data_IF_585931514211
#
_entry.id   IF_585931514211
#
_cell.length_a   1.000
_cell.length_b   1.000
_cell.length_c   1.000
_cell.angle_alpha   90.00
_cell.angle_beta   90.00
_cell.angle_gamma   90.00
#
_symmetry.space_group_name_H-M   'P 1'
#
loop_
_entity.id
_entity.type
_entity.pdbx_description
1 polymer ?
#
# COMPACT_ATOMS: atom_id res chain seq x y z
N UNK A 1 8.55 -41.32 32.49
CA UNK A 1 8.35 -41.74 30.66
C UNK A 1 8.31 -40.68 29.94
N UNK A 2 9.00 -39.87 29.50
CA UNK A 2 8.91 -39.38 28.05
C UNK A 2 7.50 -38.65 27.77
N UNK A 3 6.85 -37.51 27.54
CA UNK A 3 5.13 -37.73 26.55
C UNK A 3 5.80 -37.30 25.38
N UNK A 4 5.12 -37.87 24.35
CA UNK A 4 5.17 -37.51 23.11
C UNK A 4 5.64 -36.85 22.78
N UNK A 5 5.46 -35.36 22.59
CA UNK A 5 5.87 -33.94 22.69
C UNK A 5 7.57 -34.23 22.81
N UNK A 6 8.26 -34.52 23.79
CA UNK A 6 9.32 -34.82 24.28
C UNK A 6 10.33 -35.91 23.29
N UNK A 7 9.47 -37.07 23.23
CA UNK A 7 9.86 -38.12 22.66
C UNK A 7 10.08 -37.42 20.83
N UNK A 8 9.01 -36.89 20.06
CA UNK A 8 9.35 -36.23 19.00
C UNK A 8 10.41 -35.51 18.51
N UNK A 9 10.34 -34.33 19.77
CA UNK A 9 11.56 -33.83 19.80
C UNK A 9 12.61 -34.30 19.93
N UNK A 10 12.94 -35.15 21.27
CA UNK A 10 14.38 -35.94 20.88
C UNK A 10 15.33 -36.58 19.76
N UNK A 11 14.01 -37.10 18.87
CA UNK A 11 14.33 -37.74 17.87
C UNK A 11 14.55 -36.66 17.14
N UNK A 12 13.76 -34.98 16.97
CA UNK A 12 14.12 -34.23 15.64
C UNK A 12 16.19 -33.80 16.02
N UNK A 13 16.00 -33.80 17.42
CA UNK A 13 17.20 -33.02 17.91
C UNK A 13 18.39 -33.99 17.46
N UNK A 14 18.62 -35.27 17.79
CA UNK A 14 19.53 -36.49 17.59
C UNK A 14 19.71 -36.30 15.87
N UNK A 15 18.57 -36.35 14.82
CA UNK A 15 18.70 -36.06 13.92
C UNK A 15 19.25 -34.79 13.40
N UNK A 16 19.35 -33.96 13.65
CA UNK A 16 19.98 -32.21 13.37
C UNK A 16 21.45 -32.60 13.98
N UNK A 17 21.58 -32.90 15.05
CA UNK A 17 23.26 -33.19 15.73
C UNK A 17 23.56 -34.28 14.94
N UNK A 18 23.26 -35.08 13.96
CA UNK A 18 24.35 -36.22 13.29
C UNK A 18 24.29 -35.33 12.12
N UNK A 19 23.59 -34.94 11.81
CA UNK A 19 24.27 -33.72 10.34
C UNK A 19 24.94 -32.83 10.30
N UNK A 20 24.79 -32.02 12.08
CA UNK A 20 25.98 -31.26 12.03
C UNK A 20 27.25 -31.66 12.38
N UNK A 21 27.42 -33.02 13.07
CA UNK A 21 28.64 -33.95 13.25
C UNK A 21 29.27 -34.52 11.96
N UNK A 22 28.16 -34.88 10.96
CA UNK A 22 29.02 -34.96 9.34
C UNK A 22 29.29 -33.69 8.92
N UNK A 23 28.76 -32.62 9.14
CA UNK A 23 29.30 -31.52 8.20
C UNK A 23 30.85 -30.79 8.97
N UNK A 24 30.30 -31.23 10.26
CA UNK A 24 32.10 -30.44 11.24
C UNK A 24 33.24 -31.47 10.80
N UNK A 25 33.08 -33.00 10.56
CA UNK A 25 33.89 -33.95 10.14
C UNK A 25 34.50 -33.07 9.08
N UNK A 26 33.69 -32.78 7.90
CA UNK A 26 34.14 -32.65 6.56
C UNK A 26 34.52 -30.97 6.50
N UNK A 27 34.49 -30.51 7.35
CA UNK A 27 35.45 -28.90 7.49
C UNK A 27 36.95 -29.31 8.03
N UNK A 28 37.71 -29.25 7.43
CA UNK A 28 39.29 -29.27 7.56
C UNK A 28 39.83 -27.82 8.68
N UNK A 29 39.14 -27.82 9.15
CA UNK A 29 39.01 -26.21 9.89
C UNK A 29 38.31 -26.58 11.26
N UNK A 30 39.80 -25.72 11.87
CA UNK A 30 39.34 -26.29 13.79
C UNK A 30 38.65 -25.40 13.93
N UNK A 31 37.36 -25.15 14.34
CA UNK A 31 36.41 -24.45 14.68
C UNK A 31 36.47 -24.09 16.06
N UNK A 32 36.25 -23.14 16.42
CA UNK A 32 36.00 -21.94 17.83
C UNK A 32 35.26 -22.58 18.30
N UNK A 33 34.98 -22.52 19.93
CA UNK A 33 33.80 -22.79 20.70
C UNK A 33 32.73 -21.52 20.10
N UNK A 34 32.69 -20.40 20.02
CA UNK A 34 32.00 -19.44 19.68
C UNK A 34 31.10 -19.84 18.34
N UNK A 35 31.97 -20.72 17.43
CA UNK A 35 31.13 -21.13 16.18
C UNK A 35 30.29 -22.12 16.14
N UNK A 36 31.01 -23.06 16.83
CA UNK A 36 29.94 -24.20 17.47
C UNK A 36 29.15 -24.24 18.09
N UNK A 37 28.98 -23.12 18.66
CA UNK A 37 27.59 -22.88 19.96
C UNK A 37 26.26 -22.26 18.57
N UNK A 38 27.25 -21.35 17.97
CA UNK A 38 26.12 -20.48 16.75
C UNK A 38 25.79 -21.57 16.25
N UNK A 39 26.03 -22.49 15.30
CA UNK A 39 25.49 -23.98 14.73
C UNK A 39 24.84 -24.72 15.35
N UNK A 40 24.68 -24.71 16.60
CA UNK A 40 23.82 -25.35 17.64
C UNK A 40 22.69 -24.65 18.06
N UNK A 41 22.83 -23.15 18.14
CA UNK A 41 21.83 -22.64 18.35
C UNK A 41 20.73 -22.15 16.85
N UNK A 42 21.13 -21.90 15.62
CA UNK A 42 20.79 -22.10 14.68
C UNK A 42 19.62 -23.00 14.01
N UNK A 43 20.30 -24.83 14.83
CA UNK A 43 19.75 -25.83 14.77
C UNK A 43 18.81 -25.92 15.61
N UNK A 44 18.75 -25.66 17.22
CA UNK A 44 17.81 -25.15 17.75
C UNK A 44 16.46 -24.40 17.14
N UNK A 45 16.92 -23.20 16.46
CA UNK A 45 15.72 -22.64 15.89
C UNK A 45 15.24 -23.42 15.03
N UNK A 46 15.79 -23.98 14.03
CA UNK A 46 14.89 -25.24 12.56
C UNK A 46 14.01 -26.14 13.16
N UNK A 47 14.56 -26.96 14.36
CA UNK A 47 13.87 -27.48 15.20
C UNK A 47 12.67 -27.29 16.10
N UNK A 48 12.51 -26.02 16.42
CA UNK A 48 11.41 -25.63 16.87
C UNK A 48 10.92 -24.50 16.09
N UNK A 49 11.14 -24.45 14.64
CA UNK A 49 10.16 -23.86 14.29
C UNK A 49 9.28 -25.09 12.91
N UNK A 50 9.42 -26.34 13.87
CA UNK A 50 9.08 -27.37 12.83
C UNK A 50 8.04 -28.13 13.48
N UNK A 51 8.65 -28.28 15.12
CA UNK A 51 7.84 -29.29 16.31
C UNK A 51 7.36 -28.01 17.14
N UNK A 52 6.24 -28.12 17.06
CA UNK A 52 4.81 -27.51 18.34
C UNK A 52 5.09 -27.83 19.63
N UNK A 53 5.59 -27.15 20.61
CA UNK A 53 5.77 -27.24 22.26
C UNK A 53 5.13 -26.42 22.90
N UNK A 54 3.80 -27.24 23.17
CA UNK A 54 2.73 -26.76 24.15
C UNK A 54 3.42 -26.38 25.40
N UNK A 55 4.02 -26.91 25.71
CA UNK A 55 4.25 -26.80 27.43
C UNK A 55 5.79 -26.80 27.55
N UNK A 56 6.71 -25.82 27.06
CA UNK A 56 8.24 -24.94 26.86
C UNK A 56 8.71 -25.11 28.22
N UNK A 57 7.94 -25.10 29.55
CA UNK A 57 9.02 -25.52 30.48
C UNK A 57 9.14 -26.90 31.07
N UNK A 58 8.46 -27.76 31.03
CA UNK A 58 8.11 -29.04 31.21
C UNK A 58 8.85 -29.66 30.06
N UNK A 59 8.67 -29.68 28.93
CA UNK A 59 9.56 -30.21 27.55
C UNK A 59 11.13 -29.35 27.96
N UNK A 60 11.98 -28.72 28.30
CA UNK A 60 12.55 -28.06 28.79
C UNK A 60 13.51 -28.62 29.80
N UNK A 61 12.71 -28.97 30.77
CA UNK A 61 13.28 -29.75 32.10
C UNK A 61 13.56 -31.47 31.87
N UNK A 62 12.37 -32.08 30.72
CA UNK A 62 12.62 -32.98 30.40
C UNK A 62 13.76 -33.45 29.52
N UNK A 63 14.30 -32.17 28.60
CA UNK A 63 15.32 -32.48 28.21
C UNK A 63 16.83 -32.18 28.62
N UNK A 64 16.62 -31.57 29.62
CA UNK A 64 17.76 -31.31 30.73
C UNK A 64 18.04 -32.27 31.32
N UNK A 65 17.04 -33.29 31.74
CA UNK A 65 17.20 -34.92 32.61
C UNK A 65 17.49 -35.60 31.49
N UNK A 66 17.36 -36.04 30.33
CA UNK A 66 17.81 -36.73 29.58
C UNK A 66 19.49 -36.26 29.41
N UNK A 67 19.30 -35.31 29.19
CA UNK A 67 21.43 -34.46 29.47
C UNK A 67 21.81 -35.30 30.66
N UNK A 68 21.39 -34.98 31.82
CA UNK A 68 21.92 -35.45 33.08
C UNK A 68 21.95 -37.19 33.22
N UNK A 69 20.79 -38.07 32.31
CA UNK A 69 21.25 -39.40 31.98
C UNK A 69 22.39 -39.82 31.18
N UNK A 70 23.06 -38.85 30.43
CA UNK A 70 24.05 -39.33 29.50
C UNK A 70 23.35 -39.82 27.99
N UNK A 71 22.26 -39.90 27.46
CA UNK A 71 21.34 -40.60 26.95
C UNK A 71 21.60 -39.31 25.55
N UNK A 72 22.74 -38.62 25.52
CA UNK A 72 22.44 -37.64 24.75
C UNK A 72 24.02 -37.40 24.15
N UNK A 73 24.55 -37.75 24.56
CA UNK A 73 26.25 -37.41 24.76
C UNK A 73 27.22 -37.94 23.72
N UNK A 74 26.63 -39.34 23.12
CA UNK A 74 26.96 -40.37 22.46
C UNK A 74 27.21 -39.89 20.73
N UNK A 75 26.05 -38.30 20.70
CA UNK A 75 25.54 -38.10 19.63
C UNK A 75 25.80 -36.47 19.15
N UNK A 76 26.67 -35.79 19.81
CA UNK A 76 27.04 -34.54 20.21
C UNK A 76 25.81 -33.38 19.81
N UNK A 77 24.56 -34.46 20.59
CA UNK A 77 23.04 -33.56 20.58
C UNK A 77 22.98 -32.62 22.18
N UNK A 78 24.32 -32.53 22.33
CA UNK A 78 24.04 -32.27 24.02
C UNK A 78 24.03 -30.50 23.52
N UNK A 79 24.85 -29.85 22.77
CA UNK A 79 24.65 -28.44 22.98
C UNK A 79 23.13 -28.16 22.56
N UNK A 80 23.05 -28.70 21.29
CA UNK A 80 21.51 -28.79 20.40
C UNK A 80 20.66 -28.63 21.62
N UNK A 81 20.57 -30.10 22.47
CA UNK A 81 19.47 -29.60 23.17
C UNK A 81 19.79 -28.88 24.51
N UNK A 82 20.49 -28.28 25.10
CA UNK A 82 20.71 -27.71 25.55
C UNK A 82 20.09 -25.95 25.22
N UNK A 83 20.78 -25.79 24.05
CA UNK A 83 20.26 -24.38 23.70
C UNK A 83 18.44 -24.68 23.31
N UNK A 84 18.20 -25.48 22.75
CA UNK A 84 16.61 -25.66 22.90
C UNK A 84 15.88 -25.48 24.37
N UNK A 85 16.41 -26.23 25.47
CA UNK A 85 15.91 -26.32 26.82
C UNK A 85 16.13 -24.50 27.30
N UNK A 86 17.44 -23.45 26.54
CA UNK A 86 17.57 -22.10 27.15
C UNK A 86 16.37 -21.31 26.41
N UNK A 87 16.31 -21.26 25.14
CA UNK A 87 15.16 -21.02 24.17
C UNK A 87 14.00 -20.97 25.02
N UNK A 88 13.49 -22.45 25.31
CA UNK A 88 11.96 -23.00 25.79
C UNK A 88 11.67 -22.30 27.05
N UNK A 89 12.87 -22.14 28.40
CA UNK A 89 12.47 -21.62 29.83
C UNK A 89 12.82 -19.87 29.14
N UNK A 90 13.31 -19.33 27.99
CA UNK A 90 13.34 -18.01 28.10
C UNK A 90 11.98 -17.60 27.47
N UNK A 91 10.83 -18.52 27.07
CA UNK A 91 9.58 -18.45 26.75
C UNK A 91 8.92 -18.26 28.15
N UNK A 92 8.92 -18.80 28.54
CA UNK A 92 8.28 -19.49 30.09
C UNK A 92 8.17 -18.14 30.77
N UNK A 93 9.27 -17.17 30.24
CA UNK A 93 9.32 -16.17 32.16
C UNK A 93 8.29 -14.91 32.09
N UNK A 94 7.02 -15.24 30.98
CA UNK A 94 6.13 -13.90 30.60
C UNK A 94 4.68 -14.15 31.27
N UNK A 95 3.99 -13.38 32.44
CA UNK A 95 2.80 -13.50 33.16
C UNK A 95 2.07 -13.39 31.91
N UNK A 96 1.08 -13.83 32.18
CA UNK A 96 -0.56 -14.25 31.76
C UNK A 96 -0.86 -14.02 30.41
N UNK A 97 -0.18 -14.78 29.19
CA UNK A 97 -0.59 -14.27 27.84
C UNK A 97 -2.37 -14.36 27.11
N UNK A 98 -3.13 -13.67 27.55
CA UNK A 98 -4.05 -13.81 26.07
C UNK A 98 -3.31 -13.99 24.57
N UNK A 99 -3.29 -15.43 24.23
CA UNK A 99 -3.12 -15.09 22.89
C UNK A 99 -3.81 -14.61 22.04
N UNK A 100 -4.49 -14.20 21.71
CA UNK A 100 -5.89 -13.47 21.08
C UNK A 100 -5.64 -12.14 20.64
N UNK A 101 -5.36 -11.44 19.70
CA UNK A 101 -5.53 -10.05 18.99
C UNK A 101 -6.93 -9.46 19.19
N UNK A 102 -7.58 -8.99 20.55
CA UNK A 102 -8.93 -8.12 20.57
C UNK A 102 -9.36 -7.49 19.56
N UNK A 103 -7.85 -6.92 17.90
CA UNK A 103 -9.02 -6.41 16.55
C UNK A 103 -9.01 -7.18 15.69
N UNK A 104 -8.53 -7.98 15.36
CA UNK A 104 -8.44 -8.94 14.19
C UNK A 104 -8.74 -10.46 14.70
N UNK A 105 -9.06 -10.76 15.51
CA UNK A 105 -8.70 -11.96 16.80
C UNK A 105 -7.44 -13.31 16.02
N UNK A 106 -6.32 -13.07 15.70
CA UNK A 106 -5.67 -13.33 15.03
C UNK A 106 -5.37 -14.37 16.90
N UNK A 107 -5.00 -15.64 16.98
CA UNK A 107 -4.58 -16.22 18.07
C UNK A 107 -2.85 -16.59 17.67
N UNK A 108 -1.91 -16.67 18.86
CA UNK A 108 -0.59 -16.57 19.14
C UNK A 108 0.62 -15.82 19.00
N UNK A 109 -0.51 -14.28 19.50
CA UNK A 109 -0.01 -13.23 19.61
C UNK A 109 0.45 -12.44 20.44
N UNK A 110 1.46 -11.97 20.74
CA UNK A 110 1.95 -11.40 22.25
C UNK A 110 1.10 -10.22 22.17
N UNK A 111 0.60 -10.80 24.26
CA UNK A 111 -0.34 -9.59 24.70
C UNK A 111 -0.19 -9.20 26.10
N UNK A 112 1.03 -8.43 26.14
CA UNK A 112 0.93 -7.80 27.79
C UNK A 112 -0.02 -6.77 28.44
N UNK A 113 -0.55 -7.54 29.53
CA UNK A 113 -1.69 -6.73 30.06
C UNK A 113 -1.65 -6.40 31.23
N UNK A 114 -1.23 -5.00 31.75
CA UNK A 114 -1.01 -3.95 32.78
C UNK A 114 -2.36 -3.88 33.38
N UNK A 115 -2.10 -2.70 34.49
CA UNK A 115 -3.73 -1.81 35.10
C UNK A 115 -4.44 -3.50 35.49
N UNK A 116 -4.36 -4.28 36.33
CA UNK A 116 -5.40 -5.75 36.35
C UNK A 116 -5.86 -5.85 34.75
N UNK A 117 -5.64 -5.72 33.96
CA UNK A 117 -6.19 -6.03 32.50
C UNK A 117 -6.67 -4.84 31.98
N UNK A 118 -7.17 -3.66 32.37
CA UNK A 118 -7.52 -2.73 31.61
C UNK A 118 -6.70 -2.27 30.31
N UNK A 119 -5.03 -2.10 30.30
CA UNK A 119 -4.57 -1.97 29.40
C UNK A 119 -3.81 -2.93 28.94
N UNK A 120 -3.62 -3.29 27.55
CA UNK A 120 -3.21 -4.41 27.08
C UNK A 120 -2.36 -3.65 25.74
N UNK A 121 -0.66 -4.57 25.99
CA UNK A 121 0.12 -3.70 24.66
C UNK A 121 -0.37 -5.63 23.62
N UNK A 122 -0.05 -4.68 22.58
CA UNK A 122 -0.09 -6.13 21.98
C UNK A 122 0.79 -6.27 20.09
N UNK A 123 1.37 -7.35 20.15
CA UNK A 123 1.93 -7.35 19.25
C UNK A 123 1.56 -8.18 17.89
N UNK A 124 0.58 -8.00 16.90
CA UNK A 124 0.11 -8.66 16.44
C UNK A 124 0.90 -8.54 14.63
N UNK A 125 1.28 -9.52 14.01
CA UNK A 125 1.72 -9.69 12.38
C UNK A 125 0.44 -9.07 11.76
N UNK A 126 -0.62 -8.83 11.74
CA UNK A 126 -1.90 -8.26 11.07
C UNK A 126 -2.31 -7.14 11.45
N UNK A 127 -2.40 -6.87 12.80
CA UNK A 127 -2.88 -4.70 12.85
C UNK A 127 -1.62 -4.17 13.55
N UNK A 128 -0.47 -5.07 13.58
CA UNK A 128 0.99 -3.97 14.29
C UNK A 128 0.76 -4.31 15.83
N UNK A 129 1.82 -3.16 16.07
CA UNK A 129 2.15 -3.07 17.17
C UNK A 129 1.53 -1.39 18.68
N UNK A 130 0.37 -1.86 19.01
CA UNK A 130 -0.63 -1.23 19.52
C UNK A 130 -0.55 -0.89 20.91
N UNK A 131 -1.60 -0.39 21.77
CA UNK A 131 -1.96 -0.15 23.23
C UNK A 131 -3.65 -0.10 23.38
N UNK A 132 -4.54 -1.08 23.59
CA UNK A 132 -5.57 -0.50 24.03
C UNK A 132 -6.64 -1.03 25.04
N UNK A 133 -7.48 -0.27 25.54
CA UNK A 133 -8.20 -0.49 26.71
C UNK A 133 -9.46 -1.84 26.40
N UNK A 134 -9.34 -2.17 27.78
CA UNK A 134 -10.34 -3.42 27.83
C UNK A 134 -11.45 -2.55 28.02
N UNK A 135 -11.72 -1.39 28.64
CA UNK A 135 -12.94 -0.99 28.28
C UNK A 135 -12.99 -0.35 26.66
N UNK A 136 -12.48 -0.13 25.45
CA UNK A 136 -12.53 -0.07 24.31
C UNK A 136 -13.02 -1.56 24.03
N UNK A 137 -12.19 -2.13 24.25
CA UNK A 137 -12.62 -3.85 23.74
C UNK A 137 -13.64 -4.36 23.42
N UNK A 138 -14.64 -4.14 24.80
CA UNK A 138 -15.42 -4.21 25.22
C UNK A 138 -16.79 -3.48 24.46
N UNK A 139 -16.23 -2.47 23.80
CA UNK A 139 -17.61 -1.95 22.61
C UNK A 139 -17.10 -2.09 21.35
N UNK A 140 -16.55 -3.00 21.00
CA UNK A 140 -15.75 -3.32 19.74
C UNK A 140 -17.16 -4.21 18.92
N UNK A 141 -17.78 -3.86 17.74
CA UNK A 141 -18.36 -4.52 17.35
C UNK A 141 -17.51 -5.52 15.75
N UNK A 142 -18.04 -5.85 14.63
CA UNK A 142 -17.06 -6.97 13.94
C UNK A 142 -16.54 -5.21 12.90
N UNK A 143 -17.63 -4.83 12.72
CA UNK A 143 -16.59 -3.22 11.90
C UNK A 143 -16.08 -2.76 12.30
N UNK A 144 -15.86 -2.08 13.60
CA UNK A 144 -15.46 -1.55 14.27
C UNK A 144 -13.85 -2.16 13.86
N UNK A 145 -14.01 -3.40 14.27
CA UNK A 145 -12.56 -4.27 14.64
C UNK A 145 -11.60 -3.93 13.47
N UNK A 146 -12.18 -4.25 11.72
CA UNK A 146 -11.43 -4.05 10.96
C UNK A 146 -11.32 -2.99 10.43
N UNK A 147 -11.75 -2.00 10.74
CA UNK A 147 -11.84 -1.01 10.55
C UNK A 147 -10.21 -0.25 11.29
N UNK A 148 -10.47 -0.40 12.35
CA UNK A 148 -9.28 -0.51 13.76
C UNK A 148 -8.26 -1.13 13.29
N UNK A 149 -8.45 -2.25 13.02
CA UNK A 149 -7.03 -3.59 12.62
C UNK A 149 -7.07 -2.45 10.82
N UNK A 150 -6.94 -2.06 9.99
CA UNK A 150 -6.72 -1.29 9.06
C UNK A 150 -6.10 0.08 9.29
N UNK A 151 -6.58 0.52 10.15
CA UNK A 151 -5.90 1.74 10.85
C UNK A 151 -4.43 1.84 11.11
N UNK A 152 -4.67 0.73 12.41
CA UNK A 152 -3.23 0.33 13.05
C UNK A 152 -2.10 0.01 12.10
N UNK A 153 -2.67 -0.56 11.18
CA UNK A 153 -1.53 -0.98 10.29
C UNK A 153 -1.10 -0.25 9.38
N UNK A 154 -2.04 0.89 8.75
CA UNK A 154 -1.34 2.07 8.13
C UNK A 154 -0.95 3.47 8.45
N UNK A 155 -0.64 2.78 10.08
CA UNK A 155 -0.19 4.35 11.07
C UNK A 155 1.27 3.25 10.75
N UNK A 156 1.35 1.59 11.06
CA UNK A 156 2.48 1.50 11.49
C UNK A 156 3.47 0.99 9.67
N UNK A 157 2.74 1.36 8.52
CA UNK A 157 2.97 1.08 7.20
C UNK A 157 3.99 2.67 6.64
N UNK A 158 3.36 3.32 7.70
CA UNK A 158 3.99 4.97 7.69
C UNK A 158 4.49 5.34 8.41
N UNK A 159 5.32 4.53 9.45
CA UNK A 159 6.64 4.80 10.48
C UNK A 159 5.77 5.87 11.54
N UNK A 160 4.48 5.73 11.41
CA UNK A 160 3.91 6.82 12.32
C UNK A 160 3.26 5.96 14.06
N UNK A 161 3.52 6.29 14.92
CA UNK A 161 3.44 5.94 16.05
C UNK A 161 2.02 5.85 16.27
N UNK A 162 1.31 4.08 16.99
CA UNK A 162 -0.20 4.53 16.99
C UNK A 162 -0.32 5.02 18.68
N UNK A 163 -1.00 5.90 18.62
CA UNK A 163 -1.55 6.28 19.63
C UNK A 163 -2.47 5.28 20.86
N UNK A 164 -2.17 5.65 21.79
CA UNK A 164 -2.70 4.32 22.90
C UNK A 164 -4.30 4.33 22.79
N UNK A 165 -4.98 3.10 22.12
CA UNK A 165 -6.30 3.48 22.14
C UNK A 165 -7.57 3.49 23.40
N UNK A 166 -7.55 4.56 23.96
CA UNK A 166 -8.66 4.39 25.04
C UNK A 166 -9.64 4.79 25.22
N UNK A 167 -11.15 4.70 25.66
CA UNK A 167 -11.95 5.58 25.74
C UNK A 167 -11.99 7.32 25.35
N UNK A 168 -10.66 7.84 25.73
CA UNK A 168 -10.67 9.31 25.25
C UNK A 168 -10.23 9.36 24.01
N UNK A 169 -9.51 8.27 23.65
CA UNK A 169 -9.00 8.64 22.23
C UNK A 169 -9.73 8.20 20.81
N UNK A 170 -10.69 6.84 21.48
CA UNK A 170 -11.38 6.21 20.57
C UNK A 170 -12.57 6.80 19.54
N UNK A 171 -13.28 7.78 20.20
CA UNK A 171 -14.46 8.50 19.46
C UNK A 171 -13.42 9.85 17.97
N UNK A 172 -12.34 10.02 18.90
CA UNK A 172 -11.58 10.91 17.78
C UNK A 172 -10.78 9.42 16.83
N UNK A 173 -10.01 8.51 17.28
CA UNK A 173 -10.24 7.68 16.20
C UNK A 173 -10.94 7.06 15.20
N UNK A 174 -11.97 6.98 15.53
CA UNK A 174 -13.39 6.33 14.64
C UNK A 174 -13.68 7.39 13.57
N UNK A 175 -13.32 8.78 14.21
CA UNK A 175 -13.77 9.93 12.83
C UNK A 175 -12.91 10.11 12.38
N UNK A 176 -11.37 9.90 12.42
CA UNK A 176 -10.26 9.80 11.31
C UNK A 176 -10.44 8.68 10.35
N UNK A 177 -11.20 7.89 10.20
CA UNK A 177 -11.51 6.68 9.15
C UNK A 177 -11.87 6.81 7.91
N UNK A 178 -11.08 6.09 6.90
CA UNK A 178 -11.31 6.80 5.42
C UNK A 178 -12.44 6.28 4.96
N UNK A 179 -13.43 7.07 4.23
CA UNK A 179 -14.23 6.27 3.54
C UNK A 179 -13.67 5.83 1.88
N UNK A 180 -13.78 4.60 2.17
CA UNK A 180 -13.66 4.11 0.47
C UNK A 180 -14.81 2.95 -0.08
N UNK A 181 -14.79 3.52 -1.27
CA UNK A 181 -15.33 3.02 -2.24
C UNK A 181 -14.78 1.66 -2.65
N UNK A 182 -15.92 0.56 -3.29
CA UNK A 182 -15.38 -0.36 -3.40
C UNK A 182 -14.27 -0.38 -4.59
N UNK A 183 -14.62 0.48 -4.85
CA UNK A 183 -13.68 1.12 -6.40
C UNK A 183 -11.98 1.52 -5.81
N UNK A 184 -12.06 2.22 -4.71
CA UNK A 184 -10.78 2.76 -4.29
C UNK A 184 -10.49 1.62 -2.90
N UNK A 185 -11.02 0.58 -2.90
CA UNK A 185 -10.66 -0.80 -2.09
C UNK A 185 -9.47 -1.74 -3.75
N UNK A 186 -10.23 -1.69 -4.55
CA UNK A 186 -9.86 -2.49 -5.85
C UNK A 186 -8.53 -1.73 -6.09
N UNK A 187 -8.30 -0.29 -6.02
CA UNK A 187 -7.25 0.43 -6.23
C UNK A 187 -6.03 -0.11 -5.24
N UNK A 188 -6.67 -0.08 -3.74
CA UNK A 188 -5.49 -0.24 -3.28
C UNK A 188 -4.56 -1.58 -3.33
N UNK A 189 -5.74 -2.54 -3.50
CA UNK A 189 -5.41 -3.79 -3.74
C UNK A 189 -4.21 -4.07 -5.06
N UNK A 190 -4.60 -3.48 -6.26
CA UNK A 190 -3.37 -3.57 -7.61
C UNK A 190 -2.29 -2.71 -7.09
N UNK A 191 -2.10 -1.77 -6.03
CA UNK A 191 -1.27 -0.89 -5.65
C UNK A 191 -0.39 -1.89 -5.20
N UNK A 192 -0.48 -2.19 -4.10
CA UNK A 192 -0.25 -3.13 -3.32
C UNK A 192 0.31 -4.43 -3.98
N UNK A 193 0.02 -4.99 -4.82
CA UNK A 193 0.78 -5.85 -6.04
C UNK A 193 1.57 -5.62 -6.97
N UNK A 194 1.11 -4.30 -6.75
CA UNK A 194 2.60 -3.48 -8.32
C UNK A 194 3.78 -3.37 -7.46
N UNK A 195 3.81 -3.01 -6.00
CA UNK A 195 4.62 -2.99 -4.77
C UNK A 195 5.28 -4.01 -4.62
N UNK A 196 4.96 -5.70 -4.60
CA UNK A 196 4.78 -6.71 -4.40
C UNK A 196 5.79 -7.50 -5.27
N UNK A 197 5.34 -6.88 -6.80
CA UNK A 197 5.92 -7.29 -7.91
C UNK A 197 7.50 -7.07 -8.35
N UNK A 198 8.58 -7.76 -7.91
CA UNK A 198 9.73 -7.48 -9.14
C UNK A 198 10.14 -7.16 -10.04
N UNK A 199 9.02 -7.01 -10.91
CA UNK A 199 9.01 -7.34 -12.83
C UNK A 199 7.58 -7.59 -13.13
N UNK A 200 6.99 -7.06 -14.05
CA UNK A 200 6.53 -7.44 -14.86
C UNK A 200 6.10 -8.73 -15.53
N UNK A 201 5.24 -9.19 -15.12
CA UNK A 201 5.02 -10.80 -15.10
C UNK A 201 5.45 -11.68 -14.01
N UNK A 202 6.02 -10.99 -13.23
CA UNK A 202 6.45 -11.69 -11.69
C UNK A 202 5.10 -12.59 -11.11
N UNK A 203 5.29 -13.59 -10.51
CA UNK A 203 4.15 -13.60 -9.28
C UNK A 203 4.56 -13.31 -8.33
N UNK A 204 3.04 -12.78 -7.82
CA UNK A 204 2.95 -12.28 -6.45
C UNK A 204 1.72 -12.94 -5.86
N UNK A 205 2.34 -13.35 -4.34
CA UNK A 205 1.61 -13.95 -3.55
C UNK A 205 0.21 -13.37 -2.72
N UNK A 206 -1.26 -13.61 -3.35
CA UNK A 206 -1.78 -12.95 -2.62
C UNK A 206 -2.43 -13.74 -1.02
N UNK A 207 -2.19 -13.79 -0.27
CA UNK A 207 -2.71 -13.98 1.48
C UNK A 207 -4.11 -12.84 2.05
N UNK A 208 -5.62 -13.25 1.33
CA UNK A 208 -6.55 -12.59 1.52
C UNK A 208 -6.73 -12.01 3.07
N UNK A 209 -6.19 -12.56 3.92
CA UNK A 209 -5.88 -12.17 5.52
C UNK A 209 -4.94 -11.06 5.79
N UNK A 210 -3.73 -11.37 5.27
CA UNK A 210 -3.09 -10.44 5.58
C UNK A 210 -2.93 -9.04 4.61
N UNK A 211 -3.63 -9.17 3.65
CA UNK A 211 -3.98 -8.11 2.84
C UNK A 211 -5.43 -7.28 3.16
N UNK A 212 -6.44 -7.79 3.69
CA UNK A 212 -7.60 -7.09 4.45
C UNK A 212 -7.23 -6.34 5.12
N UNK A 213 -6.41 -5.92 6.15
CA UNK A 213 -6.70 -4.50 6.68
C UNK A 213 -5.76 -3.41 5.49
N UNK A 214 -5.25 -3.83 5.07
CA UNK A 214 -4.08 -3.04 3.92
C UNK A 214 -5.14 -2.04 2.73
N UNK A 215 -5.98 -2.97 2.50
CA UNK A 215 -7.10 -2.56 1.53
C UNK A 215 -8.26 -2.16 2.16
N UNK A 216 -8.63 -2.18 3.24
CA UNK A 216 -9.98 -1.61 4.44
C UNK A 216 -11.05 -2.59 3.74
N UNK A 217 -10.21 -3.86 3.97
CA UNK A 217 -11.77 -5.34 3.57
C UNK A 217 -12.29 -4.87 5.11
N UNK A 218 -13.31 -5.92 4.87
CA UNK A 218 -14.20 -6.44 6.62
C UNK A 218 -13.39 -8.00 6.45
N UNK A 219 -12.55 -8.43 5.83
CA UNK A 219 -12.15 -9.79 6.06
C UNK A 219 -11.68 -10.50 4.53
N UNK A 220 -11.09 -11.49 5.05
CA UNK A 220 -10.40 -12.52 3.53
C UNK A 220 -12.02 -12.47 2.27
N UNK A 221 -13.09 -12.53 2.81
CA UNK A 221 -14.15 -12.92 1.47
C UNK A 221 -14.05 -11.54 0.93
N UNK A 222 -13.87 -10.38 1.59
CA UNK A 222 -14.18 -8.86 0.80
C UNK A 222 -12.64 -8.98 -0.15
N UNK A 223 -11.79 -9.22 0.28
CA UNK A 223 -10.33 -9.15 -0.25
C UNK A 223 -10.39 -10.19 -1.25
N UNK A 224 -10.98 -11.22 -1.43
CA UNK A 224 -11.06 -11.90 -2.14
C UNK A 224 -12.09 -11.61 -3.38
N UNK A 225 -13.31 -11.12 -3.01
CA UNK A 225 -14.41 -10.45 -4.07
C UNK A 225 -13.56 -9.33 -4.43
N UNK A 226 -12.52 -8.52 -3.79
CA UNK A 226 -12.06 -7.74 -5.03
C UNK A 226 -10.95 -8.21 -5.98
N UNK A 227 -10.13 -9.35 -5.44
CA UNK A 227 -9.30 -9.84 -6.23
C UNK A 227 -9.93 -10.04 -7.80
N UNK A 228 -11.15 -11.05 -7.03
CA UNK A 228 -11.76 -11.84 -8.39
C UNK A 228 -12.72 -10.01 -9.70
N UNK A 229 -12.85 -9.04 -8.57
CA UNK A 229 -13.13 -8.58 -9.56
C UNK A 229 -11.94 -7.56 -10.36
N UNK A 230 -10.83 -7.22 -10.11
CA UNK A 230 -9.83 -6.60 -10.48
C UNK A 230 -9.43 -8.04 -11.54
N UNK A 231 -9.41 -9.30 -11.56
CA UNK A 231 -9.61 -10.30 -12.46
C UNK A 231 -10.48 -10.35 -13.60
N UNK A 232 -12.12 -10.00 -12.98
CA UNK A 232 -13.20 -9.60 -14.29
C UNK A 232 -12.57 -8.78 -14.83
N UNK A 233 -12.19 -7.47 -13.88
CA UNK A 233 -11.78 -6.26 -15.37
C UNK A 233 -10.38 -6.77 -16.13
N UNK A 234 -9.92 -7.80 -16.31
CA UNK A 234 -8.77 -7.57 -16.75
C UNK A 234 -7.05 -7.27 -16.30
N UNK A 235 -7.30 -6.69 -15.46
CA UNK A 235 -6.12 -5.80 -14.45
C UNK A 235 -4.94 -7.18 -13.85
N UNK A 236 -5.78 -7.97 -13.44
CA UNK A 236 -4.91 -9.01 -12.98
C UNK A 236 -4.84 -10.52 -13.43
N UNK A 237 -4.34 -11.56 -13.17
CA UNK A 237 -5.08 -13.09 -13.48
C UNK A 237 -4.26 -13.43 -12.57
N UNK A 238 -5.19 -15.07 -12.26
CA UNK A 238 -4.45 -15.78 -11.17
C UNK A 238 -4.14 -16.97 -12.00
N UNK A 239 -2.55 -17.03 -11.34
CA UNK A 239 -1.71 -18.01 -11.92
C UNK A 239 -1.65 -19.74 -11.15
N UNK A 240 -2.22 -19.51 -10.24
CA UNK A 240 -2.49 -20.61 -8.88
C UNK A 240 -3.89 -19.99 -8.53
N UNK A 241 -4.75 -20.89 -7.93
CA UNK A 241 -5.73 -20.86 -6.99
C UNK A 241 -5.53 -22.15 -5.47
N UNK A 242 -5.40 -21.51 -4.81
CA UNK A 242 -6.06 -22.42 -3.26
C UNK A 242 -7.52 -22.72 -3.39
N UNK A 243 -8.08 -23.57 -3.53
CA UNK A 243 -9.29 -24.07 -3.21
C UNK A 243 -9.95 -23.91 -2.06
N UNK A 244 -9.53 -23.28 -1.23
CA UNK A 244 -9.69 -22.85 0.46
C UNK A 244 -10.02 -21.63 0.47
N UNK A 245 -9.51 -20.62 -0.81
CA UNK A 245 -9.52 -19.42 -0.26
C UNK A 245 -8.83 -18.86 0.65
N UNK A 246 -7.47 -18.93 1.14
CA UNK A 246 -6.75 -18.94 2.39
C UNK A 246 -5.88 -17.93 1.27
N UNK A 247 -5.12 -18.09 0.26
CA UNK A 247 -4.02 -17.89 -0.45
C UNK A 247 -4.27 -18.22 -2.07
N UNK A 248 -4.14 -17.21 -3.08
CA UNK A 248 -3.68 -17.33 -4.05
C UNK A 248 -2.34 -16.86 -4.98
N UNK A 249 -1.70 -17.44 -5.91
CA UNK A 249 -0.68 -16.79 -6.72
C UNK A 249 -1.42 -16.27 -8.29
N UNK A 250 -0.77 -14.49 -8.26
CA UNK A 250 -1.54 -13.66 -9.55
C UNK A 250 -0.57 -12.99 -9.93
N UNK A 251 -0.70 -12.64 -11.09
CA UNK A 251 0.31 -11.25 -12.08
C UNK A 251 -0.57 -10.54 -12.47
N UNK A 252 0.02 -9.10 -12.47
CA UNK A 252 -0.61 -8.25 -13.24
C UNK A 252 -0.31 -8.29 -14.68
N UNK A 253 -1.45 -7.69 -15.12
CA UNK A 253 -1.91 -7.92 -16.91
C UNK A 253 -1.44 -6.75 -17.38
N UNK A 254 -0.98 -6.32 -18.60
CA UNK A 254 -0.85 -5.56 -19.16
C UNK A 254 -1.33 -4.38 -19.25
N UNK A 255 -2.91 -4.29 -19.29
CA UNK A 255 -4.33 -3.93 -18.77
C UNK A 255 -3.84 -3.07 -17.30
N UNK A 256 -3.74 -4.01 -16.54
CA UNK A 256 -3.33 -3.87 -15.17
C UNK A 256 -2.07 -2.52 -14.82
N UNK A 257 -1.85 -2.64 -15.35
CA UNK A 257 -0.19 -1.63 -15.30
C UNK A 257 -0.23 -0.44 -16.15
N UNK A 258 -1.16 -0.10 -17.31
CA UNK A 258 -2.06 0.43 -18.23
C UNK A 258 -2.94 1.62 -16.81
N UNK A 259 -3.61 0.44 -15.81
CA UNK A 259 -4.15 1.13 -15.19
C UNK A 259 -3.56 2.00 -14.14
N UNK A 260 -2.86 0.87 -13.63
CA UNK A 260 -1.75 2.10 -12.91
C UNK A 260 -1.15 3.14 -13.51
N UNK A 261 -0.63 3.29 -14.41
CA UNK A 261 0.30 4.24 -15.10
C UNK A 261 -1.27 5.50 -14.87
N UNK A 262 -2.23 5.05 -15.44
CA UNK A 262 -3.45 6.35 -15.68
C UNK A 262 -3.66 6.22 -14.15
N UNK A 263 -3.73 5.91 -13.41
CA UNK A 263 -4.02 6.47 -11.62
C UNK A 263 -3.30 7.69 -11.05
N UNK A 264 -1.69 7.02 -11.71
CA UNK A 264 -0.45 8.08 -11.21
C UNK A 264 -0.28 9.19 -11.70
N UNK A 265 -1.21 9.28 -12.95
CA UNK A 265 -0.42 10.24 -14.16
C UNK A 265 -1.90 11.07 -14.04
N UNK A 266 -3.05 10.76 -13.08
CA UNK A 266 -4.25 11.56 -12.62
C UNK A 266 -4.01 12.07 -11.16
N UNK A 267 -3.37 10.93 -9.97
CA UNK A 267 -3.16 11.73 -9.15
C UNK A 267 -1.82 12.92 -9.11
N UNK A 268 -0.94 12.96 -9.89
CA UNK A 268 0.24 14.26 -10.12
C UNK A 268 -0.45 15.40 -10.60
N UNK A 269 -1.52 14.57 -12.04
CA UNK A 269 -1.98 16.23 -12.16
C UNK A 269 -2.94 16.65 -10.95
N UNK A 270 -3.81 15.76 -10.43
CA UNK A 270 -4.72 16.40 -8.96
C UNK A 270 -3.72 17.20 -7.91
N UNK A 271 -2.55 16.94 -7.77
CA UNK A 271 -1.35 17.43 -7.00
C UNK A 271 -1.23 18.44 -7.51
N UNK A 272 -1.54 19.21 -8.84
CA UNK A 272 -0.43 20.63 -9.47
C UNK A 272 -1.49 21.16 -9.30
N UNK A 273 -0.80 22.66 -9.16
CA UNK A 273 -1.77 24.21 -9.43
C UNK A 273 -1.13 24.71 -10.95
N UNK A 274 -0.93 23.30 -11.90
CA UNK A 274 -0.60 24.19 -12.71
C UNK A 274 -2.03 23.61 -14.12
N UNK A 275 -1.89 25.16 -14.60
CA UNK A 275 -3.27 25.19 -15.80
C UNK A 275 -1.94 25.05 -17.57
N UNK A 276 -2.59 24.19 -17.73
CA UNK A 276 -2.10 24.44 -19.36
C UNK A 276 -2.72 24.70 -20.13
N UNK A 277 -2.22 25.90 -20.87
CA UNK A 277 -2.92 26.92 -21.75
C UNK A 277 -2.51 26.54 -23.63
N UNK A 278 -3.97 26.29 -23.87
CA UNK A 278 -3.52 25.64 -25.40
C UNK A 278 -4.46 27.02 -26.51
N UNK A 279 -3.87 28.18 -26.40
CA UNK A 279 -3.84 29.37 -27.27
C UNK A 279 -3.15 29.40 -28.66
N UNK A 280 -3.67 30.09 -29.73
CA UNK A 280 -2.97 30.87 -30.87
C UNK A 280 -1.93 31.78 -29.82
N UNK A 281 -1.16 31.77 -30.67
CA UNK A 281 0.24 32.65 -30.60
C UNK A 281 0.16 34.64 -31.48
N UNK A 282 -1.13 34.50 -32.25
CA UNK A 282 -1.05 35.65 -33.15
C UNK A 282 -0.81 36.96 -31.94
N UNK A 283 -0.49 38.18 -32.67
CA UNK A 283 -0.54 38.96 -31.82
C UNK A 283 -1.90 39.91 -31.32
N UNK A 284 -2.67 39.22 -32.12
CA UNK A 284 -4.13 40.03 -31.57
C UNK A 284 -4.43 38.82 -30.65
N UNK A 285 -4.23 38.47 -29.90
CA UNK A 285 -4.76 37.09 -29.04
C UNK A 285 -3.63 37.66 -27.71
N UNK A 286 -2.75 38.47 -27.68
CA UNK A 286 -2.42 38.62 -26.38
C UNK A 286 -2.95 39.34 -25.76
N UNK A 287 -3.83 40.51 -25.52
CA UNK A 287 -4.76 41.14 -25.11
C UNK A 287 -5.80 39.72 -23.97
N UNK A 288 -6.03 38.77 -24.43
CA UNK A 288 -6.76 37.92 -23.89
C UNK A 288 -5.58 36.97 -23.29
N UNK A 289 -4.49 36.55 -23.88
CA UNK A 289 -3.66 36.20 -22.62
C UNK A 289 -3.68 37.08 -21.15
N UNK A 290 -2.97 38.34 -21.50
CA UNK A 290 -2.63 38.75 -20.57
C UNK A 290 -3.86 39.41 -19.57
N UNK A 291 -4.59 40.09 -20.32
CA UNK A 291 -6.03 40.31 -19.32
C UNK A 291 -7.18 39.38 -19.26
N UNK A 292 -7.24 38.23 -19.58
CA UNK A 292 -7.99 37.20 -19.81
C UNK A 292 -7.65 35.85 -19.11
N UNK A 293 -7.26 35.29 -19.63
CA UNK A 293 -6.87 33.87 -19.25
C UNK A 293 -5.78 33.94 -18.23
N UNK A 294 -4.62 34.41 -18.76
CA UNK A 294 -3.83 34.49 -16.91
C UNK A 294 -4.53 34.77 -15.78
N UNK A 295 -5.19 36.31 -15.85
CA UNK A 295 -5.54 37.02 -14.34
C UNK A 295 -6.52 35.63 -13.78
N UNK A 296 -7.11 35.16 -14.73
CA UNK A 296 -8.45 34.14 -13.96
C UNK A 296 -8.08 33.07 -13.64
N UNK A 297 -6.46 32.83 -14.26
CA UNK A 297 -6.52 31.58 -13.66
C UNK A 297 -5.44 31.52 -12.50
N UNK A 298 -4.68 32.54 -12.49
CA UNK A 298 -4.27 33.08 -11.19
C UNK A 298 -4.91 33.74 -10.14
N UNK A 299 -6.47 34.16 -10.56
CA UNK A 299 -6.98 34.77 -9.04
C UNK A 299 -8.22 33.40 -8.47
N UNK A 300 -7.98 32.58 -9.24
CA UNK A 300 -8.07 31.16 -8.47
C UNK A 300 -7.58 30.23 -8.22
N UNK A 301 -6.19 30.89 -8.03
CA UNK A 301 -5.00 29.93 -7.14
C UNK A 301 -4.49 29.34 -7.89
N UNK A 302 -4.53 28.79 -9.33
CA UNK A 302 -3.76 28.04 -10.31
C UNK A 302 -2.85 28.97 -10.62
N UNK A 303 -1.51 28.22 -11.81
CA UNK A 303 -0.91 28.79 -12.31
C UNK A 303 -0.80 28.50 -13.51
N UNK A 304 -1.20 29.77 -14.63
CA UNK A 304 -1.21 29.32 -15.83
C UNK A 304 -0.20 29.30 -16.72
N UNK A 305 -0.08 27.87 -17.09
CA UNK A 305 1.31 27.58 -18.05
C UNK A 305 1.19 27.53 -19.48
N UNK A 306 1.41 28.42 -20.55
CA UNK A 306 1.40 28.57 -21.92
C UNK A 306 3.28 28.49 -22.80
N UNK A 307 3.15 27.46 -23.50
CA UNK A 307 4.37 27.41 -24.40
C UNK A 307 4.87 28.34 -24.75
N UNK A 308 6.25 29.33 -24.54
CA UNK A 308 6.51 30.67 -25.21
C UNK A 308 6.55 29.94 -26.75
N UNK A 309 6.39 31.17 -27.75
CA UNK A 309 6.84 31.13 -29.00
C UNK A 309 8.31 30.77 -29.65
N UNK A 310 9.61 31.01 -28.64
CA UNK A 310 10.64 31.23 -28.87
C UNK A 310 11.85 29.66 -28.76
N UNK A 311 10.58 28.60 -28.93
CA UNK A 311 11.16 27.29 -28.92
C UNK A 311 11.27 26.65 -30.03
N UNK A 312 11.17 27.29 -30.79
CA UNK A 312 12.18 26.88 -32.52
C UNK A 312 12.88 26.48 -32.41
N UNK A 313 14.03 25.63 -32.10
CA UNK A 313 15.27 25.41 -31.97
C UNK A 313 15.29 23.84 -31.29
N UNK A 314 14.69 23.64 -30.45
CA UNK A 314 14.29 21.87 -30.27
C UNK A 314 13.29 20.57 -31.16
N UNK A 315 14.06 20.08 -31.99
CA UNK A 315 13.68 18.97 -32.70
C UNK A 315 12.53 18.01 -31.72
N UNK A 316 12.11 18.44 -30.53
CA UNK A 316 10.94 17.65 -29.72
C UNK A 316 10.40 18.51 -28.92
N UNK A 317 9.62 19.44 -29.67
CA UNK A 317 8.59 20.61 -28.86
C UNK A 317 7.84 19.83 -28.76
N UNK A 318 7.07 19.06 -29.50
CA UNK A 318 6.32 17.96 -28.90
C UNK A 318 5.94 17.38 -27.65
N UNK A 319 7.32 16.59 -27.59
CA UNK A 319 7.30 15.48 -26.22
C UNK A 319 7.48 16.27 -24.72
N UNK A 320 7.44 18.16 -24.84
CA UNK A 320 7.33 18.91 -23.88
C UNK A 320 6.34 19.53 -23.79
N UNK A 321 5.36 19.49 -24.77
CA UNK A 321 3.72 20.14 -24.83
C UNK A 321 2.89 18.51 -24.03
N UNK A 322 3.53 17.76 -24.45
CA UNK A 322 2.96 16.35 -23.92
C UNK A 322 2.98 16.50 -22.47
N UNK A 323 4.78 16.35 -22.10
CA UNK A 323 5.02 16.26 -20.56
C UNK A 323 4.27 17.25 -19.88
N UNK A 324 4.25 18.18 -20.46
CA UNK A 324 3.33 20.01 -19.67
C UNK A 324 1.85 19.54 -19.26
N UNK A 325 0.97 19.02 -20.40
CA UNK A 325 -0.42 18.84 -20.58
C UNK A 325 -0.17 17.58 -19.07
N UNK A 326 0.34 16.89 -19.65
CA UNK A 326 0.43 15.12 -18.55
C UNK A 326 0.81 16.50 -17.03
N UNK A 327 1.28 17.13 -16.15
CA UNK A 327 1.66 17.89 -15.46
C UNK A 327 0.59 18.85 -15.01
N UNK A 328 -0.48 19.11 -15.64
CA UNK A 328 -1.09 20.10 -15.52
C UNK A 328 -2.53 19.63 -14.95
N UNK A 329 -3.46 19.96 -14.02
CA UNK A 329 -4.48 20.25 -13.21
C UNK A 329 -6.17 20.17 -14.08
N UNK A 330 -5.75 20.49 -15.25
CA UNK A 330 -6.55 21.12 -15.86
C UNK A 330 -6.11 21.47 -16.85
N UNK A 331 -7.27 21.79 -18.91
CA UNK A 331 -6.53 22.56 -19.32
C UNK A 331 -7.13 23.47 -19.94
N UNK A 332 -6.70 24.69 -20.57
CA UNK A 332 -8.06 25.87 -21.27
C UNK A 332 -7.61 25.88 -22.68
N UNK A 333 -8.20 25.06 -23.71
CA UNK A 333 -7.87 25.15 -25.10
C UNK A 333 -9.21 26.72 -25.32
N UNK A 334 -7.99 27.63 -26.08
CA UNK A 334 -8.90 28.45 -26.61
C UNK A 334 -8.65 28.77 -28.18
N UNK A 335 -10.01 28.64 -28.59
CA UNK A 335 -9.95 27.98 -30.32
C UNK A 335 -10.43 28.94 -31.01
N UNK A 336 -9.85 30.33 -31.18
CA UNK A 336 -10.56 31.50 -31.86
C UNK A 336 -10.11 31.63 -33.31
N UNK A 337 -8.75 30.66 -33.49
CA UNK A 337 -7.99 31.17 -34.30
C UNK A 337 -7.99 29.34 -35.44
N UNK A 338 -8.98 28.72 -34.83
CA UNK A 338 -9.11 26.98 -35.30
C UNK A 338 -7.65 26.66 -35.34
N UNK A 339 -6.68 26.70 -34.59
CA UNK A 339 -5.51 26.23 -35.11
C UNK A 339 -5.58 24.68 -34.63
N UNK A 340 -4.97 24.12 -35.67
CA UNK A 340 -5.11 22.59 -35.43
C UNK A 340 -4.31 22.00 -34.16
N UNK A 341 -2.94 22.76 -33.70
CA UNK A 341 -2.18 22.36 -32.82
C UNK A 341 -3.02 22.46 -31.53
N UNK A 342 -3.83 23.62 -31.25
CA UNK A 342 -4.68 23.50 -29.70
C UNK A 342 -5.51 22.67 -30.01
N UNK A 343 -6.25 22.20 -30.63
CA UNK A 343 -7.02 20.92 -31.00
C UNK A 343 -6.47 19.66 -31.01
N UNK A 344 -5.31 19.56 -30.94
CA UNK A 344 -4.53 18.23 -31.11
C UNK A 344 -4.10 18.48 -29.47
N UNK A 345 -3.69 19.43 -28.86
CA UNK A 345 -3.30 19.42 -27.17
C UNK A 345 -4.48 19.03 -26.60
N UNK A 346 -5.71 19.99 -27.09
CA UNK A 346 -7.01 19.45 -26.30
C UNK A 346 -7.36 18.20 -25.91
N UNK A 347 -7.31 17.44 -27.31
CA UNK A 347 -7.62 16.24 -27.75
C UNK A 347 -7.09 14.88 -26.78
N UNK A 348 -5.40 15.57 -26.58
CA UNK A 348 -4.85 14.78 -26.00
C UNK A 348 -5.04 14.95 -24.15
N UNK A 349 -4.98 16.12 -24.01
CA UNK A 349 -5.51 16.13 -22.75
C UNK A 349 -7.11 15.31 -22.10
N UNK A 350 -7.94 15.71 -23.15
CA UNK A 350 -8.93 14.66 -23.16
C UNK A 350 -9.15 13.01 -23.15
N UNK A 351 -8.32 12.42 -23.95
CA UNK A 351 -7.79 11.33 -23.65
C UNK A 351 -6.98 10.86 -22.61
N UNK A 352 -6.50 11.63 -22.53
CA UNK A 352 -5.21 11.51 -20.49
C UNK A 352 -6.23 11.43 -19.66
N UNK A 353 -7.80 11.83 -19.76
CA UNK A 353 -8.97 12.25 -18.71
C UNK A 353 -8.58 13.58 -18.11
N UNK A 354 -7.85 14.68 -18.44
CA UNK A 354 -7.71 15.43 -17.81
C UNK A 354 -9.12 16.17 -18.32
N UNK A 355 -9.52 17.57 -16.93
CA UNK A 355 -10.93 18.36 -17.36
C UNK A 355 -10.00 19.65 -18.56
N UNK A 356 -10.85 19.84 -19.60
CA UNK A 356 -10.47 20.70 -20.70
C UNK A 356 -11.90 22.56 -20.72
N UNK A 357 -11.55 23.09 -20.43
CA UNK A 357 -12.30 24.24 -20.32
C UNK A 357 -12.12 24.72 -21.74
N UNK A 358 -12.83 24.90 -22.63
CA UNK A 358 -12.77 25.21 -24.23
C UNK A 358 -13.37 26.92 -24.09
N UNK A 359 -12.63 28.00 -24.62
CA UNK A 359 -12.60 29.26 -24.99
C UNK A 359 -12.80 29.73 -26.38
N UNK A 360 -13.97 30.66 -26.63
CA UNK A 360 -13.49 31.60 -28.12
C UNK A 360 -14.11 32.73 -28.24
N UNK A 361 -13.08 33.62 -28.97
CA UNK A 361 -14.03 34.67 -29.08
C UNK A 361 -15.14 34.53 -29.75
N UNK A 362 -15.99 35.52 -29.56
CA UNK A 362 -17.76 35.41 -30.31
C UNK A 362 -17.54 36.03 -31.70
N UNK A 363 -16.76 36.74 -31.85
CA UNK A 363 -16.68 37.37 -33.83
C UNK A 363 -15.88 35.86 -34.38
N UNK A 364 -15.56 35.03 -33.60
CA UNK A 364 -14.77 33.95 -34.24
C UNK A 364 -15.37 32.37 -34.33
N UNK A 365 -16.90 32.08 -33.50
CA UNK A 365 -17.43 31.24 -33.50
C UNK A 365 -17.37 30.05 -34.75
N UNK A 366 -18.20 31.15 -35.91
CA UNK A 366 -18.23 30.01 -37.00
C UNK A 366 -16.75 29.47 -37.72
N UNK A 367 -15.97 30.05 -36.87
CA UNK A 367 -14.69 29.42 -37.75
C UNK A 367 -14.34 27.78 -37.21
N UNK A 368 -14.89 27.52 -35.93
CA UNK A 368 -14.54 26.98 -35.15
C UNK A 368 -14.82 24.86 -35.50
N UNK A 369 -14.44 23.99 -35.18
CA UNK A 369 -14.20 22.78 -35.82
C UNK A 369 -15.73 22.38 -35.72
N UNK A 370 -16.59 21.35 -36.49
CA UNK A 370 -17.68 20.84 -35.90
C UNK A 370 -18.04 20.17 -35.05
N UNK A 371 -16.91 19.39 -34.47
CA UNK A 371 -17.11 18.74 -33.37
C UNK A 371 -16.47 19.00 -32.27
N UNK A 372 -16.14 20.04 -32.00
CA UNK A 372 -15.74 21.00 -30.42
C UNK A 372 -17.47 21.33 -30.18
N UNK A 373 -18.40 22.23 -31.14
CA UNK A 373 -19.03 22.36 -30.83
C UNK A 373 -20.23 21.81 -29.65
N UNK A 374 -20.22 20.49 -29.28
CA UNK A 374 -21.05 19.95 -28.74
C UNK A 374 -20.37 20.39 -27.08
N UNK A 375 -19.05 20.78 -26.90
CA UNK A 375 -18.54 21.26 -25.75
C UNK A 375 -19.47 22.67 -25.22
N UNK A 376 -19.30 22.94 -23.78
CA UNK A 376 -19.74 23.94 -23.87
C UNK A 376 -18.41 25.27 -23.66
N UNK A 377 -18.14 26.30 -24.50
CA UNK A 377 -17.45 27.24 -24.73
C UNK A 377 -17.66 28.55 -23.67
N UNK A 378 -16.60 28.81 -23.27
CA UNK A 378 -16.26 30.75 -22.82
C UNK A 378 -16.76 30.97 -24.00
N UNK A 379 -17.82 31.52 -24.11
CA UNK A 379 -17.70 32.52 -24.97
C UNK A 379 -17.52 33.98 -25.20
N UNK A 380 -16.68 34.59 -25.27
CA UNK A 380 -16.05 36.03 -24.57
C UNK A 380 -16.12 36.94 -26.10
N UNK A 381 -16.48 38.25 -25.74
CA UNK A 381 -15.95 39.68 -26.33
C UNK A 381 -14.71 40.30 -25.99
N UNK A 382 -14.71 40.59 -24.76
CA UNK A 382 -13.85 40.93 -24.44
C UNK A 382 -12.68 40.81 -23.69
N UNK A 383 -11.21 41.08 -23.21
CA UNK A 383 -10.47 40.33 -22.25
C UNK A 383 -10.79 39.81 -20.82
N UNK A 384 -11.80 40.82 -20.35
CA UNK A 384 -12.17 41.05 -19.29
C UNK A 384 -13.57 40.24 -19.04
N UNK A 385 -14.03 40.52 -20.04
CA UNK A 385 -15.47 39.09 -20.01
C UNK A 385 -14.70 37.22 -19.99
N UNK A 386 -13.95 37.71 -20.75
CA UNK A 386 -13.09 36.34 -20.59
C UNK A 386 -12.98 35.79 -19.31
N UNK A 387 -12.08 36.99 -18.81
CA UNK A 387 -11.45 36.65 -17.48
C UNK A 387 -12.06 36.20 -16.18
N UNK A 388 -13.41 36.63 -16.12
CA UNK A 388 -14.74 36.75 -15.45
C UNK A 388 -15.27 35.40 -15.40
N UNK A 389 -15.59 34.59 -16.69
CA UNK A 389 -16.07 33.71 -17.18
C UNK A 389 -14.91 32.44 -16.97
N UNK A 390 -13.74 32.88 -17.13
CA UNK A 390 -13.23 31.78 -17.16
C UNK A 390 -13.19 31.32 -15.69
N UNK A 391 -13.01 32.43 -14.64
CA UNK A 391 -12.52 32.41 -13.49
C UNK A 391 -13.78 31.38 -12.54
N UNK A 392 -14.86 31.63 -13.10
CA UNK A 392 -16.24 31.33 -12.11
C UNK A 392 -16.45 30.06 -12.62
N UNK A 393 -16.26 29.52 -13.67
CA UNK A 393 -15.97 28.20 -14.38
C UNK A 393 -15.12 27.05 -14.08
N UNK A 394 -13.53 27.91 -13.60
CA UNK A 394 -12.71 27.14 -13.39
C UNK A 394 -13.07 26.71 -11.87
N UNK A 395 -13.37 27.71 -10.99
CA UNK A 395 -14.15 27.22 -9.07
C UNK A 395 -14.92 26.47 -9.23
N UNK A 396 -16.26 26.60 -10.27
CA UNK A 396 -17.34 25.65 -10.38
C UNK A 396 -16.91 24.65 -10.82
N UNK A 397 -16.13 24.08 -11.61
CA UNK A 397 -16.08 22.85 -12.23
C UNK A 397 -14.74 22.22 -11.83
N UNK A 398 -13.69 22.77 -11.08
CA UNK A 398 -12.66 22.11 -11.27
C UNK A 398 -11.98 22.14 -9.67
N UNK A 399 -12.82 23.38 -8.85
CA UNK A 399 -13.09 23.65 -7.73
C UNK A 399 -11.30 24.73 -7.07
N UNK A 400 -11.09 24.37 -5.87
CA UNK A 400 -9.98 25.06 -5.20
C UNK A 400 -8.61 24.22 -5.40
N UNK A 401 -7.18 25.08 -5.96
CA UNK A 401 -6.28 24.39 -5.87
C UNK A 401 -5.90 23.72 -4.67
N UNK A 402 -5.02 22.49 -5.15
CA UNK A 402 -4.78 21.34 -3.84
C UNK A 402 -3.60 22.18 -2.91
#
# INVERSE_FOLDING_TARGET
>A
MADATTIALLAEVRREAQELHRQNLRSDISNTDHQVNQRELAAARRILSRVHVPDGEGVAQSLVDELRAGNLDDTGAGGVALAIAEMLRADSTTTGVDETCPICGLEGVDVESQDHGERRSVRCPTCGNFTITQSVVNRLDQPMRHHLSAWTRAKKETGRAVPAISSDTFDAIVSSFPSYSVTDKQRLLIEILADQTSHPGALVHLDYRSLSPRVWASGSDETYYLANALHGRGLMEFAQRSGDRTMDYCQITPAGWDYLDRIESSAFAAASSQVFVAMWFDASMESAWVRGIRPAVESAGYTPYRVDNDLSNLGRIDAKIEAEIKRSRFLIADVTGARQGVYYEAGYAVGLGLPVIWSVRSDRMADMHFDTKQYKHVIWATPEDLANQLHDLVIAAIGEPP
#
